data_IF_417615812129
#
_entry.id   IF_417615812129
#
_cell.length_a   1.000
_cell.length_b   1.000
_cell.length_c   1.000
_cell.angle_alpha   90.00
_cell.angle_beta   90.00
_cell.angle_gamma   90.00
#
_symmetry.space_group_name_H-M   'P 1'
#
loop_
_entity.id
_entity.type
_entity.pdbx_description
1 polymer ?
#
# COMPACT_ATOMS: atom_id res chain seq x y z
N UNK A 1 54.19 12.35 8.78
CA UNK A 1 54.33 11.85 7.44
C UNK A 1 54.96 10.66 7.65
N UNK A 2 53.77 9.56 6.69
CA UNK A 2 53.03 10.11 6.09
C UNK A 2 51.44 9.68 6.85
N UNK A 3 50.39 8.90 6.71
CA UNK A 3 49.36 9.17 5.61
C UNK A 3 47.98 9.25 6.14
N UNK A 4 46.93 9.46 4.75
CA UNK A 4 45.82 9.20 4.81
C UNK A 4 44.90 8.52 3.82
N UNK A 5 44.21 7.64 4.15
CA UNK A 5 43.43 7.19 2.93
C UNK A 5 41.61 7.11 3.11
N UNK A 6 41.24 8.48 2.36
CA UNK A 6 39.50 8.03 2.69
C UNK A 6 38.79 7.70 1.15
N UNK A 7 38.55 6.61 1.16
CA UNK A 7 37.84 5.56 0.16
C UNK A 7 36.55 6.39 -0.19
N UNK A 8 36.36 7.31 -0.63
CA UNK A 8 35.37 7.93 -1.11
C UNK A 8 34.85 7.16 -2.59
N UNK A 9 34.18 5.89 -2.52
CA UNK A 9 33.40 5.61 -3.66
C UNK A 9 32.18 6.40 -4.16
N UNK A 10 32.09 7.30 -4.15
CA UNK A 10 30.99 8.31 -4.92
C UNK A 10 30.42 7.28 -6.26
N UNK A 11 29.70 6.14 -6.16
CA UNK A 11 29.04 5.68 -7.14
C UNK A 11 27.57 6.52 -7.03
N UNK A 12 28.17 7.57 -8.13
CA UNK A 12 26.52 8.74 -8.38
C UNK A 12 26.14 7.76 -9.44
N UNK A 13 25.22 6.74 -9.18
CA UNK A 13 24.37 5.92 -9.75
C UNK A 13 22.87 7.28 -10.48
N UNK A 14 22.70 6.74 -11.73
CA UNK A 14 22.51 7.90 -11.97
C UNK A 14 20.72 7.77 -12.08
N UNK A 15 20.29 8.83 -10.90
CA UNK A 15 19.26 9.30 -10.12
C UNK A 15 17.92 9.71 -10.94
N UNK A 16 18.33 9.93 -12.17
CA UNK A 16 17.52 10.92 -13.01
C UNK A 16 16.28 9.90 -13.09
N UNK A 17 15.80 8.67 -12.82
CA UNK A 17 14.72 8.02 -13.44
C UNK A 17 14.00 7.09 -12.19
N UNK A 18 14.64 7.52 -10.37
CA UNK A 18 14.11 6.93 -9.16
C UNK A 18 13.12 7.38 -9.10
N UNK A 19 11.62 6.49 -9.25
CA UNK A 19 10.45 6.68 -9.05
C UNK A 19 10.69 7.42 -7.59
N UNK A 20 9.77 8.69 -7.50
CA UNK A 20 9.21 9.09 -5.74
C UNK A 20 7.83 8.35 -6.05
N UNK A 21 8.06 7.96 -4.83
CA UNK A 21 6.37 7.97 -4.25
C UNK A 21 5.45 9.17 -4.44
N UNK A 22 4.10 8.63 -5.35
CA UNK A 22 3.25 9.81 -5.20
C UNK A 22 2.89 10.28 -4.06
N UNK A 23 2.06 9.55 -3.62
CA UNK A 23 1.68 9.39 -1.95
C UNK A 23 2.23 8.21 -0.50
N UNK A 24 2.35 9.00 0.57
CA UNK A 24 2.82 7.87 1.45
C UNK A 24 1.40 7.35 2.54
N UNK A 25 1.28 6.53 3.18
CA UNK A 25 0.00 6.12 3.69
C UNK A 25 0.51 5.81 5.24
N UNK A 26 0.02 7.18 5.59
CA UNK A 26 0.49 7.55 6.99
C UNK A 26 -0.73 7.09 7.90
N UNK A 27 -0.49 6.06 8.52
CA UNK A 27 -2.05 5.55 8.64
C UNK A 27 -1.50 4.41 9.79
N UNK A 28 -1.88 4.12 11.44
CA UNK A 28 -0.86 3.07 11.61
C UNK A 28 -1.97 1.95 11.40
N UNK A 29 -3.26 1.49 11.09
CA UNK A 29 -4.19 0.81 11.26
C UNK A 29 -3.76 0.26 9.69
N UNK A 30 -2.96 0.75 9.10
CA UNK A 30 -2.72 0.55 7.84
C UNK A 30 -1.25 -0.34 7.48
N UNK A 31 -1.02 -0.72 8.21
CA UNK A 31 0.22 -1.27 8.68
C UNK A 31 1.42 -2.53 7.49
N UNK A 32 0.21 -2.80 6.37
CA UNK A 32 0.67 -4.06 5.64
C UNK A 32 -0.13 -3.94 4.60
N UNK A 33 -0.20 -2.83 3.62
CA UNK A 33 -1.18 -2.38 2.91
C UNK A 33 -0.72 -3.13 1.58
N UNK A 34 -1.49 -4.46 0.91
CA UNK A 34 -1.09 -5.17 0.21
C UNK A 34 -1.78 -5.07 -1.40
N UNK A 35 -2.97 -4.17 -1.23
CA UNK A 35 -4.02 -3.92 -2.32
C UNK A 35 -4.53 -2.57 -2.83
N UNK A 36 -4.82 -2.06 -3.57
CA UNK A 36 -5.32 -0.67 -3.98
C UNK A 36 -6.37 -0.65 -5.28
N UNK A 37 -7.23 0.16 -4.78
CA UNK A 37 -8.04 0.33 -5.81
C UNK A 37 -8.83 1.61 -5.84
N UNK A 38 -9.34 2.01 -7.16
CA UNK A 38 -9.47 3.52 -7.04
C UNK A 38 -10.97 3.55 -6.96
N UNK A 39 -12.11 3.98 -6.28
CA UNK A 39 -13.64 4.29 -5.93
C UNK A 39 -14.11 4.54 -7.55
N UNK A 40 -15.26 3.95 -7.67
CA UNK A 40 -16.15 4.36 -8.83
C UNK A 40 -16.76 5.32 -8.45
N UNK A 41 -17.47 5.52 -7.09
CA UNK A 41 -18.37 6.07 -6.45
C UNK A 41 -17.86 7.77 -5.82
N UNK A 42 -16.81 7.76 -5.66
CA UNK A 42 -15.86 8.96 -5.00
C UNK A 42 -14.67 9.57 -5.80
N UNK A 43 -14.84 10.97 -5.73
CA UNK A 43 -13.61 11.11 -6.86
C UNK A 43 -12.43 11.31 -6.80
N UNK A 44 -12.34 11.03 -5.28
CA UNK A 44 -10.65 11.14 -4.63
C UNK A 44 -10.21 10.35 -3.76
N UNK A 45 -11.25 9.00 -3.58
CA UNK A 45 -11.24 7.95 -2.86
C UNK A 45 -10.75 6.62 -3.72
N UNK A 46 -9.57 6.02 -2.46
CA UNK A 46 -9.03 4.51 -2.78
C UNK A 46 -9.19 3.37 -2.12
N UNK A 47 -9.83 2.63 -2.10
CA UNK A 47 -9.78 1.20 -0.96
C UNK A 47 -8.74 0.77 -1.08
N UNK A 48 -8.14 0.53 0.22
CA UNK A 48 -6.84 -0.58 0.28
C UNK A 48 -7.23 -1.46 1.54
N UNK A 49 -6.61 -2.32 1.65
CA UNK A 49 -6.46 -3.46 2.59
C UNK A 49 -5.29 -4.03 2.95
N UNK A 50 -5.18 -4.55 4.34
CA UNK A 50 -3.83 -4.97 4.53
C UNK A 50 -3.60 -6.20 4.38
N UNK A 51 -2.30 -6.75 4.49
CA UNK A 51 -2.13 -8.69 4.16
C UNK A 51 -2.95 -9.14 5.81
N UNK A 52 -2.57 -10.60 5.28
CA UNK A 52 -3.34 -11.11 6.72
C UNK A 52 -2.93 -10.92 8.37
N UNK A 53 -1.75 -10.77 8.65
CA UNK A 53 -1.69 -9.73 9.93
C UNK A 53 -2.22 -8.21 10.35
N UNK A 54 -2.36 -7.89 9.43
CA UNK A 54 -3.07 -6.59 9.30
C UNK A 54 -4.43 -6.20 9.92
N UNK A 55 -5.41 -8.13 9.76
CA UNK A 55 -6.62 -7.65 10.24
C UNK A 55 -7.49 -7.60 8.66
N UNK A 56 -9.27 -7.79 8.99
CA UNK A 56 -9.64 -7.45 7.85
C UNK A 56 -10.92 -6.24 7.02
N UNK A 57 -10.02 -5.56 7.71
CA UNK A 57 -10.79 -4.09 7.68
C UNK A 57 -10.75 -3.54 5.97
N UNK A 58 -11.37 -2.69 5.50
CA UNK A 58 -11.01 -2.06 4.55
C UNK A 58 -10.85 -0.50 4.72
N UNK A 59 -10.22 -0.05 4.05
CA UNK A 59 -10.17 1.39 4.43
C UNK A 59 -10.25 2.21 3.20
N UNK A 60 -10.55 3.47 3.19
CA UNK A 60 -11.17 4.32 2.53
C UNK A 60 -9.55 5.12 2.51
N UNK A 61 -8.45 5.70 1.63
CA UNK A 61 -8.04 6.81 1.33
C UNK A 61 -7.98 7.85 0.48
N UNK A 62 -7.74 8.69 0.73
CA UNK A 62 -7.31 9.88 -0.46
C UNK A 62 -6.23 10.08 -1.26
N UNK A 63 -6.24 10.83 -2.08
CA UNK A 63 -5.56 10.75 -3.46
C UNK A 63 -3.58 10.83 -2.39
N UNK A 64 -4.00 11.95 -1.42
CA UNK A 64 -1.97 12.34 -0.48
C UNK A 64 -2.11 10.95 0.65
N UNK A 65 -2.92 9.65 0.22
CA UNK A 65 -2.52 8.38 1.33
C UNK A 65 -3.36 8.83 2.28
N UNK A 66 -3.95 9.90 2.85
CA UNK A 66 -4.61 10.36 4.26
C UNK A 66 -5.63 9.52 4.19
N UNK A 67 -5.82 8.38 5.44
CA UNK A 67 -7.44 7.67 5.79
C UNK A 67 -8.50 8.74 6.33
N UNK A 68 -9.44 7.90 5.07
CA UNK A 68 -10.56 8.93 5.61
C UNK A 68 -11.59 8.18 6.36
N UNK A 69 -11.92 6.78 6.20
CA UNK A 69 -12.54 5.83 6.63
C UNK A 69 -12.13 4.64 7.13
N UNK A 70 -12.59 3.79 7.90
CA UNK A 70 -12.50 2.11 8.10
C UNK A 70 -13.65 1.64 8.19
N UNK A 71 -13.86 0.33 7.52
CA UNK A 71 -15.09 -0.09 6.96
C UNK A 71 -14.81 -1.68 7.80
N UNK A 72 -15.44 -1.86 8.73
CA UNK A 72 -15.14 -3.34 9.60
C UNK A 72 -15.82 -4.23 8.79
N UNK A 73 -14.98 -5.35 8.69
CA UNK A 73 -15.49 -6.43 8.03
C UNK A 73 -15.76 -7.86 8.61
N UNK A 74 -16.89 -8.84 8.27
CA UNK A 74 -17.10 -9.65 8.81
C UNK A 74 -16.50 -10.83 8.49
N UNK A 75 -15.44 -10.33 7.20
CA UNK A 75 -14.95 -11.53 6.35
C UNK A 75 -13.22 -11.97 6.91
N UNK A 76 -12.90 -12.78 6.95
CA UNK A 76 -11.36 -13.74 7.54
C UNK A 76 -10.95 -12.92 6.37
N UNK A 77 -9.74 -12.23 6.54
CA UNK A 77 -8.29 -12.16 6.07
C UNK A 77 -7.49 -13.05 5.98
N UNK A 78 -7.58 -14.13 4.94
CA UNK A 78 -6.87 -14.98 4.74
C UNK A 78 -5.08 -14.81 4.27
N UNK A 79 -5.27 -14.37 3.46
CA UNK A 79 -3.93 -14.20 2.49
C UNK A 79 -4.18 -13.18 1.41
N UNK A 80 -5.18 -11.62 2.21
CA UNK A 80 -5.72 -10.54 0.91
C UNK A 80 -4.54 -10.05 0.40
N UNK A 81 -5.05 -10.12 -1.05
CA UNK A 81 -3.28 -9.55 -2.21
C UNK A 81 -4.26 -9.11 -3.04
N UNK A 82 -4.96 -8.78 -3.41
CA UNK A 82 -6.03 -7.72 -4.48
C UNK A 82 -7.03 -7.51 -4.06
N UNK A 83 -7.58 -6.49 -4.93
CA UNK A 83 -8.62 -5.53 -5.11
C UNK A 83 -8.99 -4.64 -6.64
N UNK A 84 -10.43 -5.20 -6.51
CA UNK A 84 -11.21 -4.50 -7.17
C UNK A 84 -12.04 -3.72 -7.09
N UNK A 85 -12.65 -2.95 -8.16
CA UNK A 85 -14.11 -1.96 -7.97
C UNK A 85 -14.33 -1.90 -9.33
N UNK A 86 -16.22 -1.84 -9.52
CA UNK A 86 -16.94 -2.24 -10.06
C UNK A 86 -17.51 -0.23 -10.11
N UNK A 87 -18.26 -0.60 -11.59
CA UNK A 87 -19.00 0.53 -12.00
C UNK A 87 -20.62 1.02 -10.54
N UNK A 88 -20.70 -0.26 -9.59
CA UNK A 88 -22.07 -0.31 -9.54
C UNK A 88 -21.59 0.27 -7.61
N UNK A 89 -20.36 -0.04 -7.53
CA UNK A 89 -19.64 0.30 -6.05
C UNK A 89 -19.07 -0.83 -5.71
N UNK A 90 -18.88 -1.94 -5.95
CA UNK A 90 -18.89 -3.33 -5.43
C UNK A 90 -17.61 -3.51 -5.02
N UNK A 91 -17.20 -3.92 -4.13
CA UNK A 91 -15.40 -4.04 -4.10
C UNK A 91 -15.19 -6.15 -4.13
N UNK A 92 -14.18 -6.83 -4.87
CA UNK A 92 -13.96 -7.62 -5.00
C UNK A 92 -12.15 -7.87 -4.36
N UNK A 93 -12.17 -9.25 -3.71
CA UNK A 93 -11.10 -9.44 -2.99
C UNK A 93 -10.26 -10.58 -3.66
N UNK A 94 -9.12 -10.14 -3.96
CA UNK A 94 -8.38 -11.90 -4.05
C UNK A 94 -7.63 -12.36 -3.15
N UNK A 95 -8.23 -13.06 -2.40
CA UNK A 95 -7.90 -14.28 -1.38
C UNK A 95 -7.05 -15.49 -1.69
N UNK A 96 -5.75 -14.86 -1.92
CA UNK A 96 -4.84 -16.08 -2.74
C UNK A 96 -2.92 -16.04 -2.62
N UNK A 97 -3.16 -15.29 -1.75
CA UNK A 97 -1.83 -15.77 -0.99
C UNK A 97 -1.04 -17.06 -0.65
N UNK A 98 -0.29 -17.16 -0.24
CA UNK A 98 0.29 -18.09 0.40
C UNK A 98 0.88 -18.33 2.00
N UNK A 99 -0.08 -18.46 2.66
CA UNK A 99 0.04 -18.56 4.22
C UNK A 99 1.51 -19.53 4.66
N UNK A 100 1.82 -20.41 3.78
CA UNK A 100 2.77 -21.69 3.59
C UNK A 100 4.36 -21.42 2.88
N UNK A 101 5.00 -20.24 3.51
CA UNK A 101 6.78 -20.10 3.13
C UNK A 101 7.57 -20.72 3.73
#
# INVERSE_FOLDING_TARGET
MPFLVTLALSSSLNAANARQPYAEIDALEISECSGIAKSKKFEDVYWVHNDSAGGSDLYAINRSGKLLSIIPTSIPNTDWEDIAADNDGNLYIGDFGNFNN
#
